data_IF_059146142231
#
_entry.id   IF_059146142231
#
_cell.length_a   1.000
_cell.length_b   1.000
_cell.length_c   1.000
_cell.angle_alpha   90.00
_cell.angle_beta   90.00
_cell.angle_gamma   90.00
#
_symmetry.space_group_name_H-M   'P 1'
#
loop_
_entity.id
_entity.type
_entity.pdbx_description
1 polymer ?
#
# COMPACT_ATOMS: atom_id res chain seq x y z
N UNK A 1 -53.03 25.35 43.88
CA UNK A 1 -51.41 25.92 43.37
C UNK A 1 -51.09 24.80 42.23
N UNK A 2 -51.71 24.93 41.03
CA UNK A 2 -51.38 23.85 40.08
C UNK A 2 -51.41 25.06 38.51
N UNK A 3 -52.01 26.32 39.01
CA UNK A 3 -52.01 27.42 37.70
C UNK A 3 -51.06 28.30 37.87
N UNK A 4 -50.50 28.78 38.49
CA UNK A 4 -48.73 29.63 38.42
C UNK A 4 -48.16 28.77 38.07
N UNK A 5 -47.80 27.10 38.09
CA UNK A 5 -46.72 26.08 37.54
C UNK A 5 -46.65 26.42 35.74
N UNK A 6 -48.05 26.52 35.04
CA UNK A 6 -48.25 26.72 33.59
C UNK A 6 -47.61 27.54 33.10
N UNK A 7 -47.66 28.95 33.87
CA UNK A 7 -47.93 30.43 33.17
C UNK A 7 -45.99 30.56 33.08
N UNK A 8 -45.15 29.90 34.23
CA UNK A 8 -44.00 30.18 33.71
C UNK A 8 -43.12 29.27 32.81
N UNK A 9 -43.89 28.34 32.20
CA UNK A 9 -43.50 27.35 31.63
C UNK A 9 -43.62 28.15 30.25
N UNK A 10 -44.48 29.06 30.04
CA UNK A 10 -45.20 28.97 29.12
C UNK A 10 -44.60 30.74 28.21
N UNK A 11 -43.56 31.09 29.40
CA UNK A 11 -43.29 32.67 29.47
C UNK A 11 -41.69 32.56 29.30
N UNK A 12 -41.42 31.11 29.19
CA UNK A 12 -40.05 30.79 29.36
C UNK A 12 -39.79 30.31 27.60
N UNK A 13 -40.76 30.22 27.06
CA UNK A 13 -40.71 29.38 25.34
C UNK A 13 -40.62 30.93 24.09
N UNK A 14 -39.58 32.11 24.10
CA UNK A 14 -39.79 32.96 23.35
C UNK A 14 -39.17 33.83 23.74
N UNK A 15 -38.07 34.59 23.10
CA UNK A 15 -36.95 34.70 22.90
C UNK A 15 -35.66 34.41 23.70
N UNK A 16 -34.49 34.27 22.91
CA UNK A 16 -33.14 34.68 22.66
C UNK A 16 -32.60 33.63 21.79
N UNK A 17 -33.46 33.56 20.45
CA UNK A 17 -32.62 33.28 19.42
C UNK A 17 -31.46 34.42 19.14
N UNK A 18 -30.58 33.66 18.30
CA UNK A 18 -29.34 34.70 18.46
C UNK A 18 -28.35 35.01 19.58
N UNK A 19 -27.34 35.00 20.05
CA UNK A 19 -25.89 35.28 19.69
C UNK A 19 -25.03 34.06 20.08
N UNK A 20 -24.59 33.30 19.03
CA UNK A 20 -23.35 32.41 19.42
C UNK A 20 -22.75 32.58 17.64
N UNK A 21 -22.82 34.25 17.21
CA UNK A 21 -21.56 34.24 15.49
C UNK A 21 -20.64 34.63 16.62
N UNK A 22 -19.33 33.64 15.95
CA UNK A 22 -18.37 34.20 16.46
C UNK A 22 -17.39 32.97 17.19
N UNK A 23 -17.09 32.20 17.10
CA UNK A 23 -15.68 31.52 17.26
C UNK A 23 -15.79 30.09 16.18
N UNK A 24 -16.20 30.36 14.90
CA UNK A 24 -15.16 29.25 13.85
C UNK A 24 -14.09 29.84 13.41
N UNK A 25 -13.58 29.32 14.59
CA UNK A 25 -11.67 29.39 15.06
C UNK A 25 -11.35 28.72 13.40
N UNK A 26 -10.91 29.05 12.78
CA UNK A 26 -9.93 28.36 11.84
C UNK A 26 -9.17 27.35 12.08
N UNK A 27 -9.80 26.03 11.99
CA UNK A 27 -9.08 25.08 11.65
C UNK A 27 -8.36 25.31 10.02
N UNK A 28 -7.43 25.67 10.10
CA UNK A 28 -6.37 26.03 9.05
C UNK A 28 -5.42 24.31 9.80
N UNK A 29 -6.13 23.14 9.66
CA UNK A 29 -5.60 22.14 9.82
C UNK A 29 -4.20 22.41 8.08
N UNK A 30 -3.57 22.29 8.40
CA UNK A 30 -2.36 22.48 7.19
C UNK A 30 -3.18 21.66 6.17
N UNK A 31 -3.62 21.87 5.15
CA UNK A 31 -4.46 20.83 3.84
C UNK A 31 -2.98 20.69 3.62
N UNK A 32 -1.93 20.09 4.31
CA UNK A 32 -1.00 19.53 3.09
C UNK A 32 -1.18 18.61 2.29
N UNK A 33 -1.47 19.36 1.07
CA UNK A 33 -1.80 18.85 -0.13
C UNK A 33 -0.96 17.36 -0.35
N UNK A 34 -1.50 16.16 0.09
CA UNK A 34 -1.28 15.51 -0.16
C UNK A 34 -0.85 15.13 -1.43
N UNK A 35 -0.21 14.98 -2.51
CA UNK A 35 0.26 15.18 -3.59
C UNK A 35 0.58 13.17 -4.17
N UNK A 36 -0.94 12.70 -3.88
CA UNK A 36 -0.92 11.42 -4.25
C UNK A 36 -1.00 11.24 -5.99
N UNK A 37 -0.05 11.03 -6.35
CA UNK A 37 -0.07 10.25 -7.70
C UNK A 37 -0.65 9.03 -8.31
N UNK A 38 -1.87 8.95 -8.40
CA UNK A 38 -2.45 8.27 -9.29
C UNK A 38 -1.87 8.19 -10.67
N UNK A 39 -1.10 7.10 -11.08
CA UNK A 39 -0.67 6.52 -12.51
C UNK A 39 -1.89 4.66 -13.13
N UNK A 40 -2.87 5.09 -13.71
CA UNK A 40 -2.98 4.20 -14.27
C UNK A 40 -2.50 3.64 -15.78
N UNK A 41 -1.64 2.34 -15.55
CA UNK A 41 -1.24 1.60 -16.19
C UNK A 41 -1.89 0.27 -17.22
N UNK A 42 -2.73 0.62 -18.17
CA UNK A 42 -3.30 0.18 -18.84
C UNK A 42 -2.21 -1.02 -19.99
N UNK A 43 -1.30 -1.85 -18.94
CA UNK A 43 -0.35 -2.88 -19.97
C UNK A 43 -1.20 -3.42 -19.89
N UNK A 44 -1.51 -4.21 -21.25
CA UNK A 44 -2.22 -5.33 -21.51
C UNK A 44 -0.47 -6.58 -21.74
N UNK A 45 0.07 -6.43 -20.60
CA UNK A 45 1.42 -6.74 -21.07
C UNK A 45 1.37 -8.21 -19.79
N UNK A 46 1.12 -9.60 -19.90
CA UNK A 46 0.42 -10.43 -19.54
C UNK A 46 0.68 -10.96 -18.01
N UNK A 47 -0.14 -9.56 -18.00
CA UNK A 47 -0.47 -9.81 -16.09
C UNK A 47 -1.00 -8.81 -15.80
N UNK A 48 -2.76 -8.07 -16.28
CA UNK A 48 -2.84 -7.12 -15.52
C UNK A 48 -3.23 -5.54 -15.22
N UNK A 49 -4.34 -4.74 -15.63
CA UNK A 49 -4.01 -3.65 -15.38
C UNK A 49 -3.72 -3.48 -13.93
N UNK A 50 -2.68 -2.46 -14.05
CA UNK A 50 -1.57 -1.82 -13.04
C UNK A 50 -2.20 -0.32 -12.23
N UNK A 51 -2.55 -0.37 -11.25
CA UNK A 51 -2.50 1.48 -10.71
C UNK A 51 -1.55 1.90 -9.81
N UNK A 52 -1.01 2.85 -10.07
CA UNK A 52 0.26 3.21 -9.05
C UNK A 52 0.22 4.21 -8.23
N UNK A 53 -0.13 4.60 -7.43
CA UNK A 53 -0.14 5.58 -6.14
C UNK A 53 1.36 6.26 -5.37
N UNK A 54 1.43 6.82 -5.61
CA UNK A 54 2.68 7.33 -4.57
C UNK A 54 2.44 8.54 -4.25
N UNK A 55 2.73 8.53 -2.55
CA UNK A 55 2.43 9.46 -1.53
C UNK A 55 4.16 9.47 -1.26
N UNK A 56 4.37 11.39 -1.65
CA UNK A 56 5.81 11.90 -0.99
C UNK A 56 6.41 12.53 -0.09
N UNK A 57 5.07 12.62 0.85
CA UNK A 57 4.88 13.38 1.66
C UNK A 57 5.19 12.19 3.29
N UNK A 58 4.74 10.73 2.46
CA UNK A 58 4.94 9.71 3.62
C UNK A 58 6.15 9.00 2.93
N UNK A 59 6.58 9.22 2.03
CA UNK A 59 7.64 8.06 1.24
C UNK A 59 7.19 6.55 0.92
N UNK A 60 5.91 6.71 0.60
CA UNK A 60 5.00 5.41 0.18
C UNK A 60 4.76 5.01 -1.28
N UNK A 61 5.15 3.98 -1.70
CA UNK A 61 4.47 3.69 -3.06
C UNK A 61 3.41 2.83 -2.80
N UNK A 62 2.17 2.72 -3.63
CA UNK A 62 1.06 1.64 -3.88
C UNK A 62 1.47 1.26 -5.25
N UNK A 63 0.97 -0.05 -5.45
CA UNK A 63 1.14 -0.90 -6.96
C UNK A 63 -0.24 -1.76 -6.24
N UNK A 64 -1.20 -1.63 -7.43
CA UNK A 64 -2.36 -2.45 -7.05
C UNK A 64 -2.72 -3.55 -8.60
N UNK A 65 -2.49 -4.16 -8.59
CA UNK A 65 -2.41 -4.93 -9.94
C UNK A 65 -3.61 -5.93 -9.87
N UNK A 66 -4.46 -5.78 -10.98
CA UNK A 66 -5.99 -6.46 -11.37
C UNK A 66 -5.68 -7.14 -12.49
N UNK A 67 -5.44 -8.51 -12.24
CA UNK A 67 -5.65 -9.92 -12.96
C UNK A 67 -6.10 -10.53 -12.91
N UNK A 68 -7.47 -10.79 -12.63
CA UNK A 68 -8.87 -11.88 -12.36
C UNK A 68 -8.34 -12.21 -11.10
N UNK A 69 -9.11 -13.53 -10.78
CA UNK A 69 -8.77 -14.45 -9.42
C UNK A 69 -7.86 -15.25 -8.86
N UNK A 70 -6.61 -15.58 -9.21
CA UNK A 70 -5.57 -16.12 -9.22
C UNK A 70 -4.41 -14.55 -9.23
N UNK A 71 -4.86 -14.28 -10.16
CA UNK A 71 -3.62 -13.32 -10.49
C UNK A 71 -3.25 -12.02 -9.88
N UNK A 72 -4.63 -11.27 -9.30
CA UNK A 72 -4.07 -10.40 -8.33
C UNK A 72 -3.85 -9.80 -7.23
N UNK A 73 -2.91 -9.02 -6.92
CA UNK A 73 -1.95 -8.74 -6.08
C UNK A 73 -1.81 -7.17 -5.53
N UNK A 74 -1.99 -6.93 -4.14
CA UNK A 74 -1.34 -5.50 -4.05
C UNK A 74 0.02 -5.06 -3.68
N UNK A 75 0.72 -4.19 -3.56
CA UNK A 75 2.13 -4.23 -3.09
C UNK A 75 2.19 -2.68 -2.09
N UNK A 76 3.04 -2.37 -0.99
CA UNK A 76 2.90 -1.17 -0.67
C UNK A 76 4.48 -1.49 -0.45
N UNK A 77 4.91 0.07 -0.56
CA UNK A 77 6.81 0.08 -0.50
C UNK A 77 6.65 1.33 0.47
N UNK A 78 7.40 1.48 1.75
CA UNK A 78 7.71 1.91 2.77
C UNK A 78 9.29 2.18 2.56
N UNK A 79 9.60 3.39 1.92
CA UNK A 79 11.13 3.81 1.54
C UNK A 79 11.38 4.48 3.18
N UNK A 80 10.77 4.94 3.84
CA UNK A 80 10.85 5.64 5.06
C UNK A 80 11.59 3.74 6.24
N UNK A 81 10.29 3.27 6.27
CA UNK A 81 10.94 2.16 6.84
C UNK A 81 11.87 0.73 6.60
N UNK A 82 11.83 0.94 5.27
CA UNK A 82 12.81 0.24 4.27
C UNK A 82 12.18 -1.31 4.17
N UNK A 83 10.78 -1.42 3.85
CA UNK A 83 9.84 -2.83 4.00
C UNK A 83 9.66 -2.65 2.48
N UNK A 84 9.16 -3.49 1.60
CA UNK A 84 8.01 -3.80 1.11
C UNK A 84 6.65 -5.03 1.27
N UNK A 85 5.82 -4.85 1.40
CA UNK A 85 5.15 -5.50 1.52
C UNK A 85 3.81 -6.12 0.72
N UNK A 86 3.65 -7.24 0.06
CA UNK A 86 2.60 -7.57 -0.91
C UNK A 86 1.56 -8.12 -0.56
N UNK A 87 0.42 -8.43 -0.16
CA UNK A 87 -0.38 -9.44 -0.61
C UNK A 87 -0.91 -9.79 -1.76
N UNK A 88 -1.30 -10.74 -1.95
CA UNK A 88 -1.76 -12.23 -2.72
C UNK A 88 -3.14 -12.47 -2.50
N UNK A 89 -4.12 -11.73 -3.44
CA UNK A 89 -5.30 -12.13 -3.17
C UNK A 89 -5.94 -13.64 -3.21
N UNK A 90 -5.87 -14.02 -4.04
CA UNK A 90 -6.14 -15.34 -3.82
C UNK A 90 -5.22 -16.56 -2.83
N UNK A 91 -3.88 -16.09 -2.25
CA UNK A 91 -3.72 -17.01 -1.36
C UNK A 91 -3.88 -16.22 0.06
N UNK A 92 -5.03 -15.09 0.38
CA UNK A 92 -4.90 -14.81 1.20
C UNK A 92 -4.09 -14.59 2.74
N UNK A 93 -2.96 -13.87 1.63
CA UNK A 93 -1.69 -13.66 2.79
C UNK A 93 -1.20 -12.36 2.20
N UNK A 94 0.01 -11.85 2.90
CA UNK A 94 0.83 -11.29 2.97
C UNK A 94 2.30 -11.52 3.02
N UNK A 95 2.99 -11.03 1.82
CA UNK A 95 4.30 -11.38 2.41
C UNK A 95 5.54 -9.70 2.39
N UNK A 96 6.40 -9.82 3.26
CA UNK A 96 7.03 -8.75 4.03
C UNK A 96 8.43 -8.57 3.43
N UNK A 97 9.79 -8.36 2.90
CA UNK A 97 10.39 -8.22 2.74
C UNK A 97 11.40 -6.91 2.80
N UNK A 98 12.97 -6.88 2.62
CA UNK A 98 13.33 -5.69 3.12
C UNK A 98 13.92 -4.78 1.48
N UNK A 99 13.64 -3.64 1.43
CA UNK A 99 14.08 -3.22 0.41
C UNK A 99 15.43 -3.25 -0.33
N UNK A 100 15.72 -3.45 -1.33
CA UNK A 100 17.09 -4.00 -1.36
C UNK A 100 17.62 -2.39 -2.10
N UNK A 101 18.17 -1.83 -1.22
CA UNK A 101 18.82 0.04 -2.09
C UNK A 101 19.95 0.09 -3.39
N UNK A 102 19.97 -1.36 -3.91
CA UNK A 102 21.01 -1.62 -4.47
C UNK A 102 20.36 -1.50 -6.11
N UNK A 103 18.86 -1.93 -5.99
CA UNK A 103 18.10 -2.57 -7.03
C UNK A 103 16.72 -1.60 -7.10
N UNK A 104 16.42 -1.60 -6.04
CA UNK A 104 14.97 -0.60 -5.87
C UNK A 104 15.68 1.17 -5.75
N UNK A 105 15.24 1.51 -6.74
CA UNK A 105 15.44 3.17 -7.12
C UNK A 105 14.85 3.89 -6.03
N UNK A 106 15.24 5.45 -5.83
CA UNK A 106 14.47 6.20 -4.99
C UNK A 106 13.46 6.06 -4.90
N UNK A 107 12.36 6.96 -4.38
CA UNK A 107 10.96 7.11 -4.80
C UNK A 107 11.11 8.26 -5.40
N UNK A 108 11.31 8.72 -5.75
CA UNK A 108 11.36 9.80 -7.39
C UNK A 108 11.43 9.49 -8.18
N UNK A 109 12.75 8.72 -8.62
CA UNK A 109 13.22 7.48 -9.71
C UNK A 109 11.76 6.64 -9.76
N UNK A 110 11.32 6.68 -8.80
CA UNK A 110 10.23 5.39 -9.45
C UNK A 110 9.05 6.05 -9.67
N UNK A 111 8.62 7.55 -9.24
CA UNK A 111 7.31 8.31 -9.64
C UNK A 111 8.00 8.68 -11.54
N UNK A 112 9.31 9.05 -11.27
CA UNK A 112 9.48 9.42 -12.58
C UNK A 112 9.48 7.55 -13.13
N UNK A 113 9.62 6.99 -12.99
CA UNK A 113 9.28 5.30 -13.95
C UNK A 113 8.37 5.60 -13.93
N UNK A 114 7.23 5.10 -13.01
CA UNK A 114 5.54 4.89 -13.14
C UNK A 114 5.18 5.78 -14.21
N UNK A 115 5.62 6.93 -14.49
CA UNK A 115 4.88 8.15 -15.36
C UNK A 115 5.55 7.64 -16.63
N UNK A 116 6.66 7.62 -16.90
CA UNK A 116 7.35 7.44 -18.15
C UNK A 116 7.24 5.99 -18.47
N UNK A 117 6.77 5.02 -19.57
CA UNK A 117 6.58 3.80 -19.38
C UNK A 117 7.79 3.36 -20.60
N UNK A 118 7.78 2.25 -19.96
CA UNK A 118 9.86 1.57 -20.95
C UNK A 118 8.53 1.17 -21.85
N UNK A 119 9.78 0.75 -23.10
CA UNK A 119 9.01 0.91 -24.28
C UNK A 119 9.69 -1.13 -23.82
N UNK A 120 8.85 -1.56 -24.23
CA UNK A 120 8.53 -3.43 -24.29
C UNK A 120 9.80 -3.83 -24.99
N UNK A 121 9.59 -3.59 -25.69
CA UNK A 121 10.85 -3.82 -27.35
C UNK A 121 12.22 -3.17 -27.01
N UNK A 122 12.59 -2.01 -26.30
CA UNK A 122 13.42 -1.47 -26.65
C UNK A 122 14.58 -0.60 -25.27
N UNK A 123 13.09 -1.49 -24.23
CA UNK A 123 13.86 -1.00 -22.82
C UNK A 123 14.59 -2.10 -22.23
N UNK A 124 14.99 -1.49 -20.98
CA UNK A 124 15.73 -2.63 -20.14
C UNK A 124 15.02 -3.45 -20.09
N UNK A 125 15.66 -4.64 -19.65
CA UNK A 125 14.79 -5.67 -18.83
C UNK A 125 14.54 -5.90 -17.70
N UNK A 126 13.40 -6.09 -17.40
CA UNK A 126 13.08 -5.91 -15.78
C UNK A 126 13.79 -6.87 -14.76
N UNK A 127 14.12 -5.60 -13.73
CA UNK A 127 15.32 -5.99 -12.30
C UNK A 127 14.21 -7.09 -12.16
N UNK A 128 15.05 -8.70 -11.89
CA UNK A 128 14.66 -9.35 -11.31
C UNK A 128 14.89 -9.78 -9.87
N UNK A 129 13.79 -9.07 -8.77
CA UNK A 129 14.77 -9.91 -7.23
C UNK A 129 13.81 -11.68 -6.83
N UNK A 130 14.52 -12.13 -6.13
CA UNK A 130 13.92 -13.34 -5.67
C UNK A 130 13.95 -13.73 -4.26
N UNK A 131 12.80 -13.78 -3.58
CA UNK A 131 12.52 -14.15 -2.16
C UNK A 131 12.43 -15.44 -1.74
N UNK A 132 12.80 -16.04 -1.15
CA UNK A 132 12.82 -17.52 -0.13
C UNK A 132 11.56 -16.98 1.35
N UNK A 133 10.38 -17.43 1.21
CA UNK A 133 10.06 -17.07 2.44
C UNK A 133 10.08 -18.16 3.56
N UNK A 134 10.27 -17.69 4.64
CA UNK A 134 9.99 -18.06 6.29
C UNK A 134 8.85 -18.49 6.56
N UNK A 135 8.44 -19.35 6.48
CA UNK A 135 7.38 -20.25 6.81
C UNK A 135 6.55 -20.19 8.21
N UNK A 136 7.66 -18.83 8.84
CA UNK A 136 7.16 -18.65 10.52
C UNK A 136 6.16 -17.35 10.30
N UNK A 137 4.91 -17.56 10.81
CA UNK A 137 4.28 -16.12 11.20
C UNK A 137 4.57 -15.47 11.98
N UNK A 138 4.34 -13.98 11.24
CA UNK A 138 4.25 -12.56 11.99
C UNK A 138 3.55 -12.33 12.82
N UNK A 139 3.49 -12.24 14.23
CA UNK A 139 2.76 -11.74 14.84
C UNK A 139 2.45 -10.12 15.16
N UNK A 140 3.74 -9.51 15.03
CA UNK A 140 3.83 -8.13 15.18
C UNK A 140 3.99 -7.47 14.16
N UNK A 141 3.02 -6.75 13.24
CA UNK A 141 3.05 -6.16 12.04
C UNK A 141 3.44 -4.45 12.55
N UNK A 142 3.38 -3.91 13.43
CA UNK A 142 3.50 -2.60 13.91
C UNK A 142 5.39 -2.69 13.27
N UNK A 143 6.15 -3.33 13.41
CA UNK A 143 7.68 -3.57 13.44
C UNK A 143 8.04 -3.30 11.90
N UNK A 144 7.13 -3.10 11.14
CA UNK A 144 6.80 -2.93 9.76
C UNK A 144 6.66 -0.97 9.06
N UNK A 145 5.55 -0.76 10.21
CA UNK A 145 5.16 0.43 9.70
C UNK A 145 3.85 0.79 9.33
N UNK A 146 3.35 1.75 10.24
CA UNK A 146 1.36 2.11 9.90
C UNK A 146 1.11 0.89 8.25
N UNK A 147 1.67 1.66 7.45
CA UNK A 147 1.29 1.36 6.00
C UNK A 147 1.36 -0.04 5.63
N UNK A 148 2.37 -1.06 6.32
CA UNK A 148 2.10 -1.89 6.25
C UNK A 148 1.51 -2.90 6.70
N UNK A 149 1.49 -2.61 8.23
CA UNK A 149 0.58 -2.94 9.09
C UNK A 149 -0.91 -3.09 9.00
N UNK A 150 -1.87 -1.28 8.22
CA UNK A 150 -2.98 -1.54 7.89
C UNK A 150 -3.45 -2.84 6.29
N UNK A 151 -2.36 -2.60 5.92
CA UNK A 151 -2.72 -3.40 4.58
C UNK A 151 -2.10 -5.02 4.83
N UNK A 152 -1.87 -5.68 5.85
CA UNK A 152 -1.34 -6.80 6.22
C UNK A 152 -2.52 -6.98 7.32
N UNK A 153 -3.42 -6.40 7.97
CA UNK A 153 -4.05 -6.64 9.23
C UNK A 153 -4.98 -7.91 9.05
N UNK A 154 -5.11 -8.57 9.75
CA UNK A 154 -5.82 -9.85 9.77
C UNK A 154 -4.90 -10.97 8.29
N UNK A 155 -4.37 -10.71 7.90
CA UNK A 155 -4.06 -11.81 6.67
C UNK A 155 -2.58 -12.16 7.58
N UNK A 156 -2.52 -13.92 7.60
CA UNK A 156 -1.57 -14.60 7.74
C UNK A 156 -0.16 -13.74 6.69
N UNK A 157 0.88 -13.26 7.40
CA UNK A 157 1.94 -12.73 7.47
C UNK A 157 3.46 -13.43 7.43
N UNK A 158 3.93 -13.27 6.00
CA UNK A 158 5.27 -13.65 6.35
C UNK A 158 6.40 -12.94 5.60
N UNK A 159 7.24 -13.45 6.68
CA UNK A 159 8.93 -12.00 6.27
C UNK A 159 9.38 -13.28 5.26
N UNK A 160 10.30 -12.51 4.05
CA UNK A 160 10.80 -13.54 2.96
C UNK A 160 12.39 -12.64 3.03
N UNK A 161 13.45 -13.66 2.12
CA UNK A 161 14.61 -13.19 2.12
C UNK A 161 15.27 -13.24 1.34
N UNK A 162 15.89 -11.99 0.29
CA UNK A 162 16.46 -11.87 -0.77
C UNK A 162 17.29 -13.28 -0.93
N UNK A 163 17.62 -14.24 -2.24
CA UNK A 163 18.11 -15.18 -2.54
C UNK A 163 19.25 -14.47 -3.90
N UNK A 164 20.17 -14.90 -3.68
CA UNK A 164 21.32 -14.49 -5.11
C UNK A 164 21.57 -15.24 -5.97
N UNK A 165 21.81 -15.63 -7.17
CA UNK A 165 22.89 -16.72 -7.50
C UNK A 165 22.15 -17.89 -7.11
N UNK A 166 23.71 -19.17 -7.22
CA UNK A 166 23.39 -20.81 -6.35
C UNK A 166 22.55 -20.69 -5.79
N UNK A 167 21.86 -20.56 -4.75
CA UNK A 167 21.62 -20.53 -3.53
C UNK A 167 20.22 -20.84 -4.02
N UNK A 168 19.64 -20.37 -5.30
CA UNK A 168 18.72 -21.01 -5.47
C UNK A 168 18.17 -22.18 -6.81
N UNK A 169 19.45 -22.56 -7.04
CA UNK A 169 19.35 -23.22 -8.17
C UNK A 169 18.53 -24.49 -7.84
N UNK A 170 18.46 -25.15 -6.59
CA UNK A 170 18.01 -26.50 -6.15
C UNK A 170 16.52 -25.72 -5.61
N UNK A 171 16.05 -25.45 -5.70
CA UNK A 171 14.70 -24.91 -4.92
C UNK A 171 13.55 -25.04 -6.32
N UNK A 172 13.03 -26.31 -6.32
CA UNK A 172 11.65 -26.27 -6.93
C UNK A 172 10.38 -26.17 -6.82
N UNK A 173 10.05 -25.46 -5.37
CA UNK A 173 8.49 -25.19 -5.05
C UNK A 173 7.93 -24.07 -5.46
N UNK A 174 6.72 -23.65 -5.28
CA UNK A 174 5.94 -22.90 -5.95
C UNK A 174 6.18 -21.04 -5.70
N UNK A 175 6.69 -20.46 -6.97
CA UNK A 175 5.96 -18.71 -6.58
C UNK A 175 5.56 -18.42 -7.65
N UNK A 176 5.00 -17.43 -6.53
CA UNK A 176 4.58 -16.22 -7.12
C UNK A 176 5.09 -15.07 -7.60
N UNK A 177 4.59 -14.54 -9.05
CA UNK A 177 5.63 -13.72 -9.66
C UNK A 177 4.53 -12.39 -9.58
N UNK A 178 5.04 -10.75 -8.87
CA UNK A 178 4.45 -9.59 -9.31
C UNK A 178 5.30 -9.10 -10.19
N UNK A 179 5.28 -8.71 -11.26
CA UNK A 179 5.90 -7.70 -11.98
C UNK A 179 5.35 -6.71 -11.96
N UNK A 180 6.30 -5.18 -11.96
CA UNK A 180 5.41 -3.96 -11.29
C UNK A 180 6.43 -3.04 -12.36
N UNK A 181 5.12 -2.34 -13.13
CA UNK A 181 5.65 -1.68 -14.06
C UNK A 181 6.31 -2.03 -15.34
N UNK A 182 6.77 -3.35 -15.55
CA UNK A 182 7.35 -3.82 -16.60
C UNK A 182 9.19 -3.44 -16.28
N UNK A 183 9.58 -2.81 -15.19
CA UNK A 183 10.71 -2.72 -14.61
C UNK A 183 11.33 -3.66 -13.54
N UNK A 184 10.24 -3.72 -12.41
CA UNK A 184 10.96 -4.91 -11.28
C UNK A 184 10.14 -6.25 -11.71
N UNK A 185 10.56 -7.39 -11.67
CA UNK A 185 10.17 -8.64 -11.45
C UNK A 185 10.40 -8.84 -10.37
N UNK A 186 9.50 -9.11 -8.92
CA UNK A 186 9.29 -9.79 -7.62
C UNK A 186 9.20 -11.59 -7.77
N UNK A 187 9.84 -11.96 -6.99
CA UNK A 187 9.37 -13.58 -7.36
C UNK A 187 9.14 -14.06 -5.55
N UNK A 188 8.47 -14.29 -5.16
CA UNK A 188 8.18 -14.87 -3.88
C UNK A 188 8.14 -16.12 -4.16
N UNK A 189 9.15 -16.90 -3.39
CA UNK A 189 8.82 -18.79 -3.43
C UNK A 189 8.78 -19.53 -1.61
N UNK A 190 7.92 -20.24 -1.98
CA UNK A 190 8.13 -21.08 -0.70
C UNK A 190 6.61 -21.83 -0.85
N UNK A 191 6.32 -23.02 0.04
CA UNK A 191 5.60 -23.77 0.73
C UNK A 191 4.16 -22.91 0.69
N UNK A 192 4.43 -22.07 1.41
CA UNK A 192 3.33 -20.81 1.67
C UNK A 192 2.46 -20.13 0.95
N UNK A 193 2.98 -20.46 -0.38
CA UNK A 193 2.66 -19.70 -1.51
C UNK A 193 2.24 -20.76 -3.06
N UNK A 194 1.52 -21.86 -2.51
CA UNK A 194 1.76 -23.02 -2.99
C UNK A 194 0.02 -22.87 -3.30
#
# INVERSE_FOLDING_TARGET
DRDKKRIYILSFSWSFQIVFIGLLGLLLGSTSADTNISVDNDNNSQGGTQRVSINNDHNVANVDNDNGWDGSWNSIWDFNNGFVATRIFAKKTCIVHKINKNVVPSIQDFERLSKNKPNVHTGPSPKSQRYMIDPQNIKDLAQFGTPIETMCKGLPTYKAQEVQGQSFLFFSGPCFSANILLIFDISYCGETIA
#
